data_IF_120868278671
#
_entry.id   IF_120868278671
#
_cell.length_a   1.000
_cell.length_b   1.000
_cell.length_c   1.000
_cell.angle_alpha   90.00
_cell.angle_beta   90.00
_cell.angle_gamma   90.00
#
_symmetry.space_group_name_H-M   'P 1'
#
loop_
_entity.id
_entity.type
_entity.pdbx_description
1 polymer ?
#
# COMPACT_ATOMS: atom_id res chain seq x y z
N UNK A 1 -1.55 -16.35 -24.64
CA UNK A 1 -0.36 -16.60 -23.99
C UNK A 1 -0.52 -16.08 -22.91
N UNK A 2 0.12 -16.60 -21.86
CA UNK A 2 -0.31 -16.45 -19.97
C UNK A 2 0.63 -15.19 -19.64
N UNK A 3 1.61 -15.44 -20.44
CA UNK A 3 2.91 -14.42 -20.26
C UNK A 3 2.81 -13.57 -20.97
N UNK A 4 2.88 -12.01 -20.47
CA UNK A 4 2.97 -10.62 -21.33
C UNK A 4 4.38 -10.36 -21.58
N UNK A 5 5.14 -10.38 -22.96
CA UNK A 5 6.48 -9.67 -23.29
C UNK A 5 6.31 -8.73 -24.42
N UNK A 6 6.23 -7.55 -23.60
CA UNK A 6 6.14 -6.05 -23.87
C UNK A 6 7.04 -4.95 -23.62
N UNK A 7 7.97 -4.37 -23.96
CA UNK A 7 7.76 -3.23 -23.11
C UNK A 7 7.31 -1.73 -22.65
N UNK A 8 6.11 -1.74 -23.08
CA UNK A 8 4.94 -0.71 -22.76
C UNK A 8 4.23 -1.23 -21.74
N UNK A 9 3.73 -0.02 -20.71
CA UNK A 9 2.38 -0.63 -20.07
C UNK A 9 1.78 -2.03 -19.98
N UNK A 10 0.84 -1.99 -19.24
CA UNK A 10 -0.02 -3.05 -19.69
C UNK A 10 -1.75 -2.35 -20.14
N UNK A 11 -2.42 -2.76 -20.57
CA UNK A 11 -3.52 -2.05 -20.51
C UNK A 11 -4.90 -1.34 -19.33
N UNK A 12 -4.34 -2.03 -18.22
CA UNK A 12 -5.11 -1.54 -17.51
C UNK A 12 -4.89 -0.60 -16.88
N UNK A 13 -3.39 -0.28 -16.50
CA UNK A 13 -2.08 0.64 -16.03
C UNK A 13 -2.43 1.77 -17.34
N UNK A 14 -2.18 2.04 -18.65
CA UNK A 14 -2.39 2.83 -19.14
C UNK A 14 -3.79 3.34 -19.25
N UNK A 15 -4.98 2.45 -19.14
CA UNK A 15 -6.00 3.35 -18.45
C UNK A 15 -6.21 4.06 -17.43
N UNK A 16 -5.59 3.83 -16.47
CA UNK A 16 -5.53 4.08 -15.14
C UNK A 16 -4.46 5.48 -15.14
N UNK A 17 -3.65 5.16 -15.74
CA UNK A 17 -2.76 6.47 -15.85
C UNK A 17 -3.53 7.49 -16.74
N UNK A 18 -3.97 7.32 -17.21
CA UNK A 18 -5.25 8.35 -18.28
C UNK A 18 -6.38 9.23 -17.38
N UNK A 19 -6.28 7.93 -16.31
CA UNK A 19 -7.70 8.60 -15.63
C UNK A 19 -7.39 9.28 -14.78
N UNK A 20 -6.36 8.74 -14.09
CA UNK A 20 -5.29 9.61 -12.90
C UNK A 20 -4.70 10.62 -12.93
N UNK A 21 -4.37 11.35 -13.93
CA UNK A 21 -3.61 12.20 -14.62
C UNK A 21 -4.58 13.77 -15.09
N UNK A 22 -5.66 12.97 -14.79
CA UNK A 22 -6.85 14.68 -14.56
C UNK A 22 -6.93 14.30 -13.29
N UNK A 23 -6.98 13.65 -12.40
CA UNK A 23 -7.31 13.87 -10.74
C UNK A 23 -6.18 14.58 -10.27
N UNK A 24 -5.21 13.94 -10.98
CA UNK A 24 -3.88 14.96 -10.54
C UNK A 24 -3.72 16.53 -11.42
N UNK A 25 -4.06 16.96 -12.33
CA UNK A 25 -4.39 18.08 -13.03
C UNK A 25 -5.16 18.68 -11.98
N UNK A 26 -6.27 18.43 -11.71
CA UNK A 26 -7.85 19.15 -11.03
C UNK A 26 -6.55 19.17 -9.10
N UNK A 27 -6.17 18.54 -8.77
CA UNK A 27 -5.33 18.68 -7.27
C UNK A 27 -4.54 19.66 -7.32
N UNK A 28 -3.34 19.71 -8.63
CA UNK A 28 -2.16 20.74 -8.71
C UNK A 28 -3.24 21.91 -8.56
N UNK A 29 -3.98 22.26 -9.89
CA UNK A 29 -4.44 23.49 -9.93
C UNK A 29 -4.88 23.98 -8.11
N UNK A 30 -5.89 23.02 -7.94
CA UNK A 30 -6.37 23.53 -6.02
C UNK A 30 -5.53 24.21 -5.68
N UNK A 31 -4.37 23.47 -5.44
CA UNK A 31 -2.79 24.09 -4.81
C UNK A 31 -2.22 25.33 -5.66
N UNK A 32 -2.94 25.80 -6.86
CA UNK A 32 -2.67 26.74 -7.41
C UNK A 32 -1.27 27.00 -8.11
N UNK A 33 -0.49 25.15 -8.59
CA UNK A 33 0.61 24.90 -9.21
C UNK A 33 0.37 24.95 -10.46
N UNK A 34 0.97 25.89 -11.50
CA UNK A 34 0.34 26.21 -12.93
C UNK A 34 0.67 24.81 -14.13
N UNK A 35 0.10 24.15 -14.46
CA UNK A 35 0.64 23.28 -15.73
C UNK A 35 -0.54 23.04 -16.52
N UNK A 36 -0.20 22.98 -18.24
CA UNK A 36 -1.10 22.47 -18.78
C UNK A 36 -1.47 21.06 -18.75
N UNK A 37 -2.73 20.83 -19.28
CA UNK A 37 -2.97 19.24 -19.21
C UNK A 37 -2.02 18.21 -19.87
N UNK A 38 -1.55 18.23 -20.81
CA UNK A 38 -0.26 17.79 -21.57
C UNK A 38 0.85 17.50 -21.06
N UNK A 39 1.57 18.43 -19.61
CA UNK A 39 2.65 18.75 -18.86
C UNK A 39 2.50 18.15 -17.42
N UNK A 40 1.11 17.75 -16.88
CA UNK A 40 0.96 16.82 -16.18
C UNK A 40 2.04 16.35 -15.43
N UNK A 41 3.33 16.62 -14.36
CA UNK A 41 4.01 15.25 -14.35
C UNK A 41 3.75 14.03 -13.48
N UNK A 42 4.28 13.32 -13.88
CA UNK A 42 4.28 12.31 -12.92
C UNK A 42 5.12 12.00 -11.44
N UNK A 43 4.14 12.27 -10.54
CA UNK A 43 4.58 12.46 -8.94
C UNK A 43 4.79 10.89 -8.42
N UNK A 44 5.85 10.04 -7.92
CA UNK A 44 5.78 9.16 -7.22
C UNK A 44 6.39 9.28 -5.94
N UNK A 45 5.28 8.38 -5.04
CA UNK A 45 5.95 8.39 -3.53
C UNK A 45 6.56 6.72 -3.23
N UNK A 46 8.12 7.04 -2.77
CA UNK A 46 9.13 5.83 -2.95
C UNK A 46 8.56 5.53 -1.09
N UNK A 47 8.47 4.50 -0.29
CA UNK A 47 8.39 3.93 0.80
C UNK A 47 9.44 2.69 0.71
N UNK A 48 10.58 3.24 1.52
CA UNK A 48 11.82 2.23 2.04
C UNK A 48 11.35 1.25 2.75
N UNK A 49 11.96 0.17 3.22
CA UNK A 49 12.44 -0.66 4.28
C UNK A 49 12.76 -0.19 5.36
N UNK A 50 12.82 -1.42 6.40
CA UNK A 50 12.61 -0.98 7.99
C UNK A 50 11.59 -1.16 8.94
N UNK A 51 10.95 -2.45 8.07
CA UNK A 51 9.86 -3.35 8.74
C UNK A 51 8.75 -2.16 9.58
N UNK A 52 8.22 -2.77 10.97
CA UNK A 52 7.01 -1.78 11.65
C UNK A 52 7.67 0.02 11.06
N UNK A 53 8.84 0.27 11.77
CA UNK A 53 9.40 2.01 11.59
C UNK A 53 8.53 2.27 10.32
N UNK A 54 9.15 1.31 8.99
CA UNK A 54 9.12 2.15 7.78
C UNK A 54 6.91 2.10 7.36
N UNK A 55 6.25 1.01 8.10
CA UNK A 55 5.18 1.00 7.96
C UNK A 55 4.42 2.06 8.66
N UNK A 56 4.47 2.44 10.05
CA UNK A 56 4.39 3.74 10.58
C UNK A 56 5.19 4.93 10.34
N UNK A 57 5.65 4.72 9.42
CA UNK A 57 6.11 6.34 8.75
C UNK A 57 5.77 6.82 7.55
N UNK A 58 5.41 5.38 6.89
CA UNK A 58 4.50 5.87 5.09
C UNK A 58 3.02 6.11 5.61
N UNK A 59 2.53 5.52 7.23
CA UNK A 59 0.98 5.64 7.06
C UNK A 59 1.12 7.57 7.33
N UNK A 60 1.49 7.60 8.04
CA UNK A 60 1.89 8.90 8.79
C UNK A 60 2.28 10.03 7.42
N UNK A 61 3.08 9.59 7.04
CA UNK A 61 3.71 10.47 5.34
C UNK A 61 2.41 10.49 4.80
N UNK A 62 1.81 9.39 4.46
CA UNK A 62 0.14 9.57 3.82
C UNK A 62 -0.72 10.65 4.42
N UNK A 63 -0.38 10.41 5.78
CA UNK A 63 -1.85 11.44 6.56
C UNK A 63 -1.15 12.86 6.63
N UNK A 64 -0.24 13.06 6.52
CA UNK A 64 0.29 14.76 6.17
C UNK A 64 0.45 15.41 4.87
N UNK A 65 0.59 14.19 3.44
CA UNK A 65 0.52 14.59 2.25
C UNK A 65 -1.15 14.77 2.07
N UNK A 66 -2.03 14.13 2.63
CA UNK A 66 -3.48 14.27 2.63
C UNK A 66 -3.81 15.34 3.03
N UNK A 67 -3.04 15.68 4.55
CA UNK A 67 -3.77 17.07 4.82
C UNK A 67 -3.45 18.45 4.20
N UNK A 68 -2.04 18.22 3.40
CA UNK A 68 -1.58 19.18 2.67
C UNK A 68 -2.04 19.53 1.53
N UNK A 69 -2.99 18.16 1.46
CA UNK A 69 -3.82 18.76 -0.03
C UNK A 69 -2.83 17.70 -1.50
N UNK A 70 -1.87 17.19 -0.89
CA UNK A 70 -0.95 16.38 -2.01
C UNK A 70 -0.73 15.03 -2.34
N UNK A 71 -1.73 14.36 -1.43
CA UNK A 71 -1.51 12.72 -1.56
C UNK A 71 -2.66 12.36 -2.92
N UNK A 72 -3.32 13.29 -3.88
CA UNK A 72 -4.36 13.09 -4.89
C UNK A 72 -3.19 13.43 -6.08
N UNK A 73 -1.70 14.57 -5.88
CA UNK A 73 -1.17 15.17 -6.71
C UNK A 73 -0.19 13.89 -7.09
N UNK A 74 -0.37 12.54 -6.11
CA UNK A 74 0.41 10.97 -6.39
C UNK A 74 0.13 10.17 -7.72
N UNK A 75 0.39 9.53 -8.47
CA UNK A 75 0.65 8.85 -9.67
C UNK A 75 1.02 7.60 -9.12
N UNK A 76 1.94 7.66 -8.55
CA UNK A 76 2.14 5.94 -7.89
C UNK A 76 2.68 6.13 -6.61
N UNK A 77 2.34 5.05 -5.79
CA UNK A 77 2.84 4.84 -4.98
C UNK A 77 3.10 3.24 -4.78
N UNK A 78 4.90 3.48 -4.23
CA UNK A 78 6.17 2.12 -4.54
C UNK A 78 6.21 2.01 -3.19
N UNK A 79 6.77 1.01 -2.54
CA UNK A 79 7.16 0.60 -1.53
C UNK A 79 7.59 -0.90 -1.07
N UNK A 80 8.93 -0.88 -0.40
CA UNK A 80 9.60 -2.27 -0.45
C UNK A 80 9.49 -2.54 1.34
N UNK A 81 9.86 -4.11 1.38
CA UNK A 81 9.62 -4.41 3.00
C UNK A 81 8.53 -3.57 4.30
N UNK A 82 8.92 -2.94 5.04
CA UNK A 82 7.74 -2.38 5.89
C UNK A 82 6.67 -1.74 5.46
N UNK A 83 7.49 -0.76 4.22
CA UNK A 83 6.12 -0.02 3.67
C UNK A 83 5.43 -0.76 2.99
N UNK A 84 6.02 -1.93 2.45
CA UNK A 84 4.21 -3.20 1.63
C UNK A 84 3.26 -3.50 2.85
N UNK A 85 3.72 -3.29 4.29
CA UNK A 85 2.69 -3.58 4.73
C UNK A 85 1.74 -2.87 5.53
N UNK A 86 2.55 -1.39 5.36
CA UNK A 86 1.33 0.31 5.32
C UNK A 86 0.30 -0.33 3.76
N UNK A 87 1.16 -0.49 2.79
CA UNK A 87 0.55 -0.44 1.61
C UNK A 87 -0.89 -1.72 1.61
N UNK A 88 -0.13 -2.87 2.15
CA UNK A 88 -1.27 -3.78 2.08
C UNK A 88 -2.37 -3.55 3.10
N UNK A 89 -1.85 -3.09 4.10
CA UNK A 89 -3.13 -2.56 5.18
C UNK A 89 -3.97 -1.76 4.59
N UNK A 90 -3.62 -0.65 3.97
CA UNK A 90 -4.54 0.21 2.97
C UNK A 90 -5.62 0.13 1.99
N UNK A 91 -5.00 -0.93 1.44
CA UNK A 91 -5.75 -2.02 0.31
C UNK A 91 -6.70 -2.80 0.52
N UNK A 92 -6.96 -3.28 1.77
CA UNK A 92 -7.83 -3.67 2.66
C UNK A 92 -9.28 -2.92 2.63
N UNK A 93 -9.18 -1.54 2.40
CA UNK A 93 -9.87 -0.36 2.11
C UNK A 93 -9.76 0.15 0.57
N UNK A 94 -11.33 -0.68 0.10
CA UNK A 94 -11.01 -0.30 -1.14
C UNK A 94 -10.99 1.84 -1.67
N UNK A 95 -11.28 2.05 -1.21
CA UNK A 95 -11.69 3.95 -0.50
C UNK A 95 -10.65 4.43 0.59
N UNK A 96 -9.52 3.93 1.02
CA UNK A 96 -9.30 4.05 1.72
C UNK A 96 -8.43 5.35 1.99
N UNK A 97 -7.91 6.14 0.89
CA UNK A 97 -7.53 7.54 0.22
C UNK A 97 -8.23 9.03 0.78
N UNK A 98 -9.94 8.35 0.86
CA UNK A 98 -10.70 9.51 1.08
C UNK A 98 -11.03 9.18 2.61
N UNK A 99 -10.76 8.46 3.18
CA UNK A 99 -11.36 8.34 4.76
C UNK A 99 -10.02 8.04 5.15
N UNK A 100 -8.84 8.59 4.81
CA UNK A 100 -7.52 8.17 5.50
C UNK A 100 -7.16 8.18 7.01
N UNK A 101 -7.74 9.07 7.56
CA UNK A 101 -8.05 8.94 8.83
C UNK A 101 -8.10 7.82 9.88
N UNK A 102 -9.57 7.74 9.55
CA UNK A 102 -10.14 6.73 9.72
C UNK A 102 -9.62 5.57 9.56
N UNK A 103 -9.07 4.99 8.41
CA UNK A 103 -8.50 3.82 8.48
C UNK A 103 -6.81 4.14 9.08
N UNK A 104 -6.45 4.68 9.14
CA UNK A 104 -5.11 5.37 9.87
C UNK A 104 -5.53 4.31 11.14
N UNK A 105 -6.69 4.98 11.95
CA UNK A 105 -7.03 4.58 13.62
C UNK A 105 -7.19 3.10 13.68
N UNK A 106 -7.49 2.83 12.39
CA UNK A 106 -7.65 0.92 12.49
C UNK A 106 -6.26 0.73 12.25
N UNK A 107 -5.61 0.77 11.88
CA UNK A 107 -4.20 0.47 11.30
C UNK A 107 -3.61 0.31 12.88
N UNK A 108 -3.64 1.84 13.16
CA UNK A 108 -2.90 1.37 14.59
C UNK A 108 -3.92 1.25 15.86
N UNK A 109 -4.82 0.92 16.21
CA UNK A 109 -5.98 -0.30 16.54
C UNK A 109 -5.23 -1.62 16.97
N UNK A 110 -5.27 -1.90 15.27
CA UNK A 110 -4.67 -3.06 15.36
C UNK A 110 -3.28 -3.20 16.02
N UNK A 111 -2.06 -2.71 15.52
CA UNK A 111 -0.89 -2.35 16.33
C UNK A 111 -0.73 -2.57 17.76
N UNK A 112 -1.47 -1.50 18.08
CA UNK A 112 -1.91 -1.84 19.16
C UNK A 112 -2.58 -2.93 20.54
N UNK A 113 -3.35 -3.42 19.50
CA UNK A 113 -4.19 -4.62 20.08
C UNK A 113 -3.30 -5.80 19.99
N UNK A 114 -4.24 -7.10 20.91
CA UNK A 114 -3.32 -8.03 21.23
C UNK A 114 -2.65 -8.63 20.08
N UNK A 115 -1.39 -9.22 20.22
CA UNK A 115 -0.80 -10.42 19.61
C UNK A 115 -1.83 -11.44 19.35
N UNK A 116 -1.60 -11.76 17.80
CA UNK A 116 -1.73 -12.93 17.36
C UNK A 116 -1.54 -14.01 18.75
N UNK A 117 -2.82 -15.33 18.72
CA UNK A 117 -2.29 -16.43 19.92
C UNK A 117 -1.37 -17.49 19.06
N UNK A 118 -0.83 -17.61 19.46
CA UNK A 118 -0.14 -18.97 19.40
C UNK A 118 -1.22 -20.08 18.79
N UNK A 119 -1.61 -20.10 18.99
CA UNK A 119 -3.11 -21.24 18.54
C UNK A 119 -3.21 -21.59 16.98
N UNK A 120 -3.55 -19.81 17.00
CA UNK A 120 -4.24 -19.62 15.90
C UNK A 120 -2.75 -19.94 14.82
N UNK A 121 -1.92 -18.68 15.18
CA UNK A 121 -0.84 -19.01 14.20
C UNK A 121 -0.05 -20.56 13.83
N UNK A 122 -0.44 -21.23 14.87
CA UNK A 122 0.37 -22.70 14.40
C UNK A 122 -0.83 -22.91 13.63
N UNK A 123 -1.92 -23.07 13.84
CA UNK A 123 -3.51 -23.24 12.92
C UNK A 123 -2.89 -22.90 11.33
N UNK A 124 -2.27 -21.34 11.30
CA UNK A 124 -2.23 -21.10 10.01
C UNK A 124 -0.38 -21.86 9.27
N UNK A 125 0.14 -21.64 10.31
CA UNK A 125 1.42 -22.14 9.82
C UNK A 125 1.50 -23.97 9.10
N UNK A 126 0.16 -25.17 9.76
CA UNK A 126 -0.24 -26.41 9.97
C UNK A 126 -0.77 -26.45 8.36
N UNK A 127 -1.68 -25.20 8.02
CA UNK A 127 -2.66 -24.66 6.78
C UNK A 127 -1.42 -24.59 5.81
N UNK A 128 -0.93 -23.71 5.52
CA UNK A 128 0.42 -23.10 4.43
C UNK A 128 1.31 -24.40 5.04
N UNK A 129 2.25 -25.50 5.53
CA UNK A 129 2.39 -26.77 5.40
C UNK A 129 1.98 -27.53 5.02
N UNK A 130 0.79 -27.92 4.44
CA UNK A 130 -0.20 -28.96 3.90
C UNK A 130 -0.18 -28.37 2.84
N UNK A 131 -0.84 -26.99 2.40
CA UNK A 131 -1.47 -26.70 1.29
C UNK A 131 -0.18 -26.05 0.22
N UNK A 132 0.63 -25.76 0.40
CA UNK A 132 1.80 -25.14 -0.44
C UNK A 132 2.36 -26.39 -0.52
N UNK A 133 2.85 -26.03 -2.32
CA UNK A 133 3.48 -27.10 -2.80
C UNK A 133 5.58 -26.93 -2.14
N UNK A 134 5.60 -25.38 -1.81
CA UNK A 134 7.28 -25.23 -1.33
C UNK A 134 6.34 -24.69 0.27
N UNK A 135 7.25 -25.59 0.93
CA UNK A 135 7.17 -24.60 2.11
C UNK A 135 8.29 -24.51 2.96
N UNK A 136 8.30 -22.71 3.57
CA UNK A 136 10.19 -21.98 3.61
C UNK A 136 9.67 -21.36 4.95
N UNK A 137 11.34 -21.00 5.12
CA UNK A 137 10.87 -19.47 6.21
C UNK A 137 9.78 -18.41 6.10
N UNK A 138 9.85 -18.34 4.88
CA UNK A 138 9.06 -17.12 4.29
C UNK A 138 7.63 -17.78 4.91
N UNK A 139 6.72 -18.68 5.01
CA UNK A 139 5.86 -19.26 5.56
C UNK A 139 5.90 -19.08 6.71
N UNK A 140 6.78 -19.49 7.19
CA UNK A 140 7.21 -19.48 8.93
C UNK A 140 6.92 -17.92 9.31
N UNK A 141 7.71 -16.86 8.50
CA UNK A 141 7.87 -15.82 8.94
C UNK A 141 6.58 -15.00 8.67
N UNK A 142 5.59 -15.56 7.47
CA UNK A 142 4.07 -14.66 7.24
C UNK A 142 3.23 -15.55 8.49
N UNK A 143 3.75 -16.04 8.76
CA UNK A 143 2.47 -16.67 9.61
C UNK A 143 2.82 -15.99 11.42
N UNK A 144 4.31 -15.78 11.60
CA UNK A 144 4.75 -15.38 12.91
C UNK A 144 4.84 -13.97 13.49
N UNK A 145 5.43 -13.10 12.42
CA UNK A 145 5.85 -11.90 12.14
C UNK A 145 4.92 -10.65 11.61
N UNK A 146 4.56 -11.04 10.62
CA UNK A 146 3.40 -10.70 9.35
C UNK A 146 2.17 -10.23 9.83
N UNK A 147 1.20 -11.29 10.69
CA UNK A 147 0.22 -11.50 10.97
C UNK A 147 -0.34 -10.44 11.87
N UNK A 148 0.66 -10.10 12.48
CA UNK A 148 0.51 -9.36 13.56
C UNK A 148 0.76 -7.79 13.31
N UNK A 149 0.91 -7.23 12.01
CA UNK A 149 0.92 -6.01 11.33
C UNK A 149 -0.02 -6.29 10.34
N UNK A 150 0.15 -7.04 9.19
CA UNK A 150 -1.13 -7.10 8.43
C UNK A 150 -2.03 -7.81 8.69
N UNK A 151 -3.44 -8.19 9.36
CA UNK A 151 -3.90 -9.05 9.92
C UNK A 151 -5.10 -9.09 8.98
N UNK A 152 -4.70 -10.53 7.82
CA UNK A 152 -5.90 -11.08 7.06
C UNK A 152 -6.91 -11.57 7.90
#
# INVERSE_FOLDING_TARGET
SEVRIKHSLNKKEEEFVVKRREAVFQSLQKLKIHCSQDEVPHIALLGSGGGQRAMVALLETLVQLDKAGLLDCILYLSGVSGSTWCMASLDQEPDWSTKLEIVKDKIIKRLSGPRVSLTDALAKLKKYYYENDIFSLTDVWAVTAIIEYVKE
#
